data_IF_432214134337
#
_entry.id   IF_432214134337
#
_cell.length_a   1.000
_cell.length_b   1.000
_cell.length_c   1.000
_cell.angle_alpha   90.00
_cell.angle_beta   90.00
_cell.angle_gamma   90.00
#
_symmetry.space_group_name_H-M   'P 1'
#
loop_
_entity.id
_entity.type
_entity.pdbx_description
1 polymer ?
#
# COMPACT_ATOMS: atom_id res chain seq x y z
N UNK A 1 23.49 -1.32 -9.82
CA UNK A 1 22.31 -0.74 -9.29
C UNK A 1 21.40 -1.25 -8.50
N UNK A 2 20.79 -0.99 -7.59
CA UNK A 2 20.30 -1.53 -6.61
C UNK A 2 18.80 -1.32 -6.91
N UNK A 3 18.04 -2.42 -7.02
CA UNK A 3 16.50 -2.10 -7.72
C UNK A 3 15.86 -2.66 -6.51
N UNK A 4 14.73 -2.09 -6.09
CA UNK A 4 13.53 -2.57 -5.69
C UNK A 4 12.34 -2.88 -6.78
N UNK A 5 12.03 -4.23 -5.97
CA UNK A 5 10.62 -4.26 -6.48
C UNK A 5 9.24 -4.67 -5.49
N UNK A 6 8.69 -4.51 -5.61
CA UNK A 6 7.02 -4.91 -4.83
C UNK A 6 5.83 -5.42 -5.78
N UNK A 7 4.96 -6.00 -5.17
CA UNK A 7 4.18 -7.00 -5.84
C UNK A 7 3.26 -6.82 -4.61
N UNK A 8 1.65 -7.10 -4.88
CA UNK A 8 0.70 -7.13 -4.01
C UNK A 8 0.43 -8.64 -4.55
N UNK A 9 0.02 -9.43 -2.89
CA UNK A 9 0.35 -11.00 -2.90
C UNK A 9 -1.41 -11.39 -2.41
N UNK A 10 -2.23 -11.54 -3.22
CA UNK A 10 -3.43 -12.18 -3.30
C UNK A 10 -4.06 -13.52 -2.61
N UNK A 11 -2.87 -14.03 -2.05
CA UNK A 11 -3.29 -15.18 -1.28
C UNK A 11 -2.75 -14.79 0.29
N UNK A 12 -2.38 -13.92 0.39
CA UNK A 12 -1.91 -13.34 2.13
C UNK A 12 -2.53 -11.88 2.22
N UNK A 13 -3.19 -10.94 0.97
CA UNK A 13 -3.39 -10.03 0.90
C UNK A 13 -2.28 -9.02 2.03
N UNK A 14 -1.05 -9.05 1.17
CA UNK A 14 0.01 -8.47 1.38
C UNK A 14 0.50 -7.29 0.60
N UNK A 15 1.60 -6.81 0.97
CA UNK A 15 3.10 -6.02 -0.32
C UNK A 15 4.15 -6.89 0.33
N UNK A 16 4.69 -7.64 -1.01
CA UNK A 16 6.26 -8.09 -0.98
C UNK A 16 6.59 -7.32 -1.78
N UNK A 17 8.19 -6.69 -1.28
CA UNK A 17 8.78 -5.50 -1.30
C UNK A 17 10.05 -6.52 -1.38
N UNK A 18 10.52 -7.03 -2.01
CA UNK A 18 11.92 -7.87 -2.81
C UNK A 18 13.69 -6.46 -3.25
N UNK A 19 14.50 -6.83 -2.46
CA UNK A 19 15.79 -6.16 -2.83
C UNK A 19 16.48 -6.89 -3.67
N UNK A 20 17.32 -6.22 -4.54
CA UNK A 20 17.95 -7.26 -5.32
C UNK A 20 19.53 -7.91 -5.08
N UNK A 21 19.56 -7.79 -3.70
CA UNK A 21 20.10 -8.30 -2.57
C UNK A 21 19.68 -9.74 -2.19
N UNK A 22 18.38 -9.88 -2.30
CA UNK A 22 17.58 -11.00 -2.00
C UNK A 22 16.68 -11.02 -0.61
N UNK A 23 16.89 -9.42 0.21
CA UNK A 23 16.22 -9.38 0.81
C UNK A 23 14.38 -8.95 1.07
N UNK A 24 13.96 -9.66 1.73
CA UNK A 24 12.16 -9.29 1.45
C UNK A 24 11.62 -8.72 2.66
N UNK A 25 10.80 -7.45 2.75
CA UNK A 25 10.06 -7.15 3.44
C UNK A 25 8.60 -7.38 3.30
N UNK A 26 7.58 -7.76 3.81
CA UNK A 26 6.33 -8.16 3.64
C UNK A 26 5.53 -7.20 4.63
N UNK A 27 4.55 -6.32 3.98
CA UNK A 27 3.82 -5.60 4.51
C UNK A 27 2.50 -6.35 4.36
N UNK A 28 1.48 -6.55 5.69
CA UNK A 28 0.38 -7.54 6.05
C UNK A 28 -0.45 -6.20 5.82
N UNK A 29 -1.48 -6.30 4.74
CA UNK A 29 -2.34 -5.17 4.45
C UNK A 29 -3.37 -4.94 5.38
N UNK A 30 -4.03 -6.57 5.86
CA UNK A 30 -5.08 -5.90 7.09
C UNK A 30 -4.35 -5.45 8.42
N UNK A 31 -3.34 -5.83 8.34
CA UNK A 31 -2.66 -4.94 9.93
C UNK A 31 -2.54 -3.65 9.46
N UNK A 32 -2.16 -3.36 8.14
CA UNK A 32 -1.74 -1.83 8.01
C UNK A 32 -2.69 -1.10 7.95
N UNK A 33 -3.60 -1.78 7.55
CA UNK A 33 -5.36 -0.55 6.79
C UNK A 33 -6.30 -0.94 8.53
N UNK A 34 -5.73 -1.36 9.38
CA UNK A 34 -7.26 -2.12 10.74
C UNK A 34 -7.55 -0.62 11.27
N UNK A 35 -6.76 0.61 11.23
CA UNK A 35 -6.90 1.81 12.21
C UNK A 35 -7.12 2.82 11.14
N UNK A 36 -6.96 2.72 9.64
CA UNK A 36 -7.27 3.71 9.17
C UNK A 36 -8.90 4.13 8.81
N UNK A 37 -9.04 5.49 8.57
CA UNK A 37 -10.38 5.88 8.48
C UNK A 37 -10.46 6.43 6.69
N UNK A 38 -11.49 5.34 5.97
CA UNK A 38 -11.87 5.33 4.87
C UNK A 38 -13.08 5.28 4.65
N UNK A 39 -13.73 5.69 3.25
CA UNK A 39 -14.89 5.93 2.94
C UNK A 39 -14.83 4.73 1.48
N UNK A 40 -15.89 4.26 1.34
CA UNK A 40 -16.53 3.81 0.14
C UNK A 40 -15.14 4.01 -1.30
N UNK A 41 -15.43 5.04 -1.64
CA UNK A 41 -14.27 5.69 -2.41
C UNK A 41 -12.53 5.43 -2.30
N UNK A 42 -12.26 5.61 -1.19
CA UNK A 42 -10.50 5.64 -1.01
C UNK A 42 -10.62 4.48 -0.44
N UNK A 43 -11.68 3.52 -0.15
CA UNK A 43 -11.20 1.98 -0.03
C UNK A 43 -11.06 1.44 -1.44
N UNK A 44 -11.90 1.76 -2.57
CA UNK A 44 -11.82 1.36 -3.66
C UNK A 44 -10.15 1.72 -4.40
N UNK A 45 -9.57 2.92 -4.12
CA UNK A 45 -8.48 4.03 -4.57
C UNK A 45 -7.37 2.85 -4.06
N UNK A 46 -7.72 2.62 -2.37
CA UNK A 46 -6.63 1.85 -1.81
C UNK A 46 -6.59 0.36 -2.44
N UNK A 47 -7.37 -0.14 -2.53
CA UNK A 47 -7.29 -1.63 -3.23
C UNK A 47 -6.54 -1.56 -4.69
N UNK A 48 -6.82 -0.17 -4.88
CA UNK A 48 -6.06 -0.17 -6.58
C UNK A 48 -4.55 0.25 -6.20
N UNK A 49 -4.58 1.16 -5.32
CA UNK A 49 -2.72 1.52 -5.53
C UNK A 49 -1.91 0.26 -5.19
N UNK A 50 -2.70 -0.87 -3.84
CA UNK A 50 -1.91 -2.04 -3.62
C UNK A 50 -1.44 -3.17 -4.66
N UNK A 51 -2.32 -2.80 -5.49
CA UNK A 51 -2.42 -3.64 -7.14
C UNK A 51 -1.94 -3.38 -8.00
N UNK A 52 -2.16 -2.47 -8.10
CA UNK A 52 -1.63 -1.21 -9.85
C UNK A 52 -0.08 -0.97 -9.15
N UNK A 53 -0.03 -0.55 -7.83
CA UNK A 53 1.41 0.61 -7.87
C UNK A 53 1.67 0.21 -6.20
N UNK A 54 2.37 -1.03 -5.80
CA UNK A 54 2.60 -1.90 -4.70
C UNK A 54 4.02 -1.26 -4.26
N UNK A 55 4.61 -0.57 -4.89
CA UNK A 55 6.00 -0.09 -4.25
C UNK A 55 5.64 1.53 -3.85
N UNK A 56 4.50 1.85 -4.06
CA UNK A 56 3.92 3.80 -3.40
C UNK A 56 2.99 2.82 -2.46
N UNK A 57 2.84 2.22 -1.99
CA UNK A 57 1.92 1.54 -1.24
C UNK A 57 2.99 1.39 -0.09
N UNK A 58 3.93 0.61 -0.42
CA UNK A 58 4.85 0.14 0.54
C UNK A 58 5.16 1.88 1.22
N UNK A 59 5.87 2.33 0.33
CA UNK A 59 6.28 3.39 1.01
C UNK A 59 5.66 4.55 1.71
N UNK A 60 3.94 4.69 1.05
CA UNK A 60 3.07 5.27 2.41
C UNK A 60 2.96 4.59 3.46
N UNK A 61 3.07 3.43 3.60
CA UNK A 61 2.58 2.94 4.97
C UNK A 61 4.39 3.22 5.36
N UNK A 62 5.15 2.64 4.83
CA UNK A 62 6.28 2.62 5.47
C UNK A 62 6.89 4.54 5.76
N UNK A 63 6.53 5.05 5.25
CA UNK A 63 6.29 6.72 5.91
C UNK A 63 5.46 7.32 6.60
N UNK A 64 4.46 5.92 7.27
CA UNK A 64 3.06 6.37 8.13
C UNK A 64 2.38 7.63 7.24
N UNK A 65 1.73 7.64 5.86
CA UNK A 65 1.49 8.31 5.54
C UNK A 65 0.13 8.02 4.86
N UNK A 66 -0.06 6.85 4.85
CA UNK A 66 -0.90 6.29 4.37
C UNK A 66 -2.60 6.59 4.46
N UNK A 67 -2.41 7.08 5.90
CA UNK A 67 -3.96 7.43 6.67
C UNK A 67 -4.02 9.75 5.59
N UNK A 68 -2.97 9.92 5.40
CA UNK A 68 -2.87 11.37 4.51
C UNK A 68 -3.37 11.23 3.11
N UNK A 69 -2.43 10.21 2.90
CA UNK A 69 -2.95 9.78 1.32
C UNK A 69 -4.52 9.36 1.09
N UNK A 70 -5.89 8.73 1.76
CA UNK A 70 -7.00 8.26 1.79
C UNK A 70 -7.73 9.40 2.23
N UNK A 71 -7.09 10.05 2.86
CA UNK A 71 -8.09 11.72 3.10
C UNK A 71 -8.01 12.40 1.72
N UNK A 72 -6.50 12.72 1.20
CA UNK A 72 -6.63 13.39 -0.13
C UNK A 72 -7.49 12.69 -1.43
N UNK A 73 -7.52 11.04 -1.49
CA UNK A 73 -8.62 10.44 -2.36
C UNK A 73 -9.65 11.18 -2.06
N UNK A 74 -10.37 11.04 -0.78
CA UNK A 74 -11.74 11.21 -0.07
C UNK A 74 -12.07 12.63 -0.88
N UNK A 75 -11.05 13.65 -0.35
CA UNK A 75 -10.97 14.91 -1.21
C UNK A 75 -11.21 15.21 -2.35
N UNK A 76 -11.19 14.34 -3.55
CA UNK A 76 -11.41 14.34 -4.85
C UNK A 76 -12.69 13.46 -5.23
N UNK A 77 -13.27 12.86 -4.29
CA UNK A 77 -14.81 13.20 -4.87
C UNK A 77 -16.03 14.12 -4.65
N UNK A 78 -15.18 14.89 -3.96
CA UNK A 78 -16.18 16.43 -3.77
C UNK A 78 -16.48 17.04 -5.24
#
# INVERSE_FOLDING_TARGET
>A
MRTIFAEYNPQCNSIDVYTSAGYMLRIDCWEAEKDLKTTPGSDCALNALAIDEPLEYARLYLDGNLQMWVDAEDSLEL
#
